data_IF_607494129610
#
_entry.id   IF_607494129610
#
_cell.length_a   1.000
_cell.length_b   1.000
_cell.length_c   1.000
_cell.angle_alpha   90.00
_cell.angle_beta   90.00
_cell.angle_gamma   90.00
#
_symmetry.space_group_name_H-M   'P 1'
#
loop_
_entity.id
_entity.type
_entity.pdbx_description
1 polymer ?
#
# COMPACT_ATOMS: atom_id res chain seq x y z
N UNK A 1 83.08 66.87 9.71
CA UNK A 1 83.25 65.36 9.79
C UNK A 1 82.07 64.87 10.37
N UNK A 2 80.63 64.86 9.75
CA UNK A 2 80.20 64.37 8.91
C UNK A 2 78.83 63.82 9.79
N UNK A 3 77.51 64.40 10.16
CA UNK A 3 76.39 63.73 8.84
C UNK A 3 75.71 62.76 9.92
N UNK A 4 74.25 63.11 10.08
CA UNK A 4 73.18 62.96 10.11
C UNK A 4 72.97 61.28 10.38
N UNK A 5 71.78 61.32 11.36
CA UNK A 5 70.49 61.11 11.37
C UNK A 5 69.90 60.45 10.47
N UNK A 6 69.11 59.75 11.01
CA UNK A 6 67.72 59.22 10.62
C UNK A 6 67.45 57.90 9.80
N UNK A 7 67.05 56.92 9.66
CA UNK A 7 66.37 56.23 9.17
C UNK A 7 65.73 54.97 9.94
N UNK A 8 64.40 55.57 10.52
CA UNK A 8 62.77 54.77 10.07
C UNK A 8 62.78 53.08 10.75
N UNK A 9 62.30 53.47 12.00
CA UNK A 9 61.32 51.69 12.29
C UNK A 9 60.32 51.55 11.27
N UNK A 10 60.70 50.13 10.46
CA UNK A 10 59.91 49.96 9.19
C UNK A 10 59.08 48.91 9.93
N UNK A 11 57.54 49.72 9.51
CA UNK A 11 56.37 48.62 10.04
C UNK A 11 56.72 47.38 9.69
N UNK A 12 55.61 46.25 10.14
CA UNK A 12 56.01 44.98 9.26
C UNK A 12 54.83 44.60 7.87
N UNK A 13 55.35 43.90 7.19
CA UNK A 13 55.03 44.41 5.73
C UNK A 13 53.22 43.67 5.57
N UNK A 14 52.39 45.13 5.57
CA UNK A 14 50.85 44.72 5.58
C UNK A 14 50.83 43.14 3.93
N UNK A 15 51.65 43.72 3.53
CA UNK A 15 51.24 42.88 2.11
C UNK A 15 51.43 41.41 2.19
N UNK A 16 52.36 41.01 3.32
CA UNK A 16 52.73 39.58 2.94
C UNK A 16 51.43 38.82 4.06
N UNK A 17 50.98 39.99 4.87
CA UNK A 17 49.84 39.00 5.53
C UNK A 17 48.54 39.17 4.77
N UNK A 18 48.55 39.71 3.69
CA UNK A 18 47.07 39.73 2.85
C UNK A 18 47.29 38.77 1.63
N UNK A 19 48.41 39.31 1.29
CA UNK A 19 49.15 37.32 0.38
C UNK A 19 48.73 36.63 1.00
N UNK A 20 49.05 36.07 2.70
CA UNK A 20 48.61 35.00 2.97
C UNK A 20 47.41 34.37 3.51
N UNK A 21 46.51 35.56 3.51
CA UNK A 21 44.78 35.28 3.83
C UNK A 21 44.52 35.13 2.46
N UNK A 22 44.81 35.68 0.93
CA UNK A 22 44.67 35.22 -0.08
C UNK A 22 44.44 33.74 -0.33
N UNK A 23 45.96 33.86 -0.22
CA UNK A 23 46.15 32.35 -0.57
C UNK A 23 45.34 31.58 0.46
N UNK A 24 45.20 31.70 1.77
CA UNK A 24 44.50 30.51 2.42
C UNK A 24 43.28 30.36 2.25
N UNK A 25 42.55 31.53 1.25
CA UNK A 25 41.24 31.85 0.92
C UNK A 25 41.27 31.04 -0.09
N UNK A 26 42.14 30.91 -1.36
CA UNK A 26 42.53 30.37 -2.41
C UNK A 26 42.27 28.63 -2.36
N UNK A 27 43.51 28.14 -1.08
CA UNK A 27 43.36 27.29 -1.01
C UNK A 27 42.37 25.99 -0.55
N UNK A 28 41.60 27.05 0.31
CA UNK A 28 40.11 26.45 0.75
C UNK A 28 39.58 25.51 -0.18
N UNK A 29 39.54 26.04 -1.43
CA UNK A 29 38.55 25.75 -2.91
C UNK A 29 37.42 25.63 -2.53
N UNK A 30 36.53 26.30 -1.79
CA UNK A 30 34.99 26.24 -1.49
C UNK A 30 33.90 26.63 -2.91
N UNK A 31 34.93 26.68 -4.28
CA UNK A 31 34.27 26.81 -5.13
C UNK A 31 34.17 25.45 -6.03
N UNK A 32 34.83 24.72 -5.51
CA UNK A 32 35.51 23.37 -6.36
C UNK A 32 34.48 22.78 -5.94
N UNK A 33 33.75 22.20 -4.28
CA UNK A 33 32.97 21.57 -3.82
C UNK A 33 31.50 21.90 -4.01
N UNK A 34 31.06 20.71 -4.40
CA UNK A 34 29.54 21.24 -5.20
C UNK A 34 29.01 20.57 -3.99
N UNK A 35 28.94 20.18 -2.46
CA UNK A 35 28.09 19.47 -1.76
C UNK A 35 28.11 21.29 -0.71
N UNK A 36 29.26 21.60 -0.80
CA UNK A 36 29.50 22.87 0.53
C UNK A 36 28.09 24.20 -0.56
N UNK A 37 29.18 24.29 -1.89
CA UNK A 37 28.36 25.14 -2.70
C UNK A 37 26.81 25.12 -2.72
N UNK A 38 26.36 23.78 -2.81
CA UNK A 38 24.74 23.77 -2.62
C UNK A 38 24.41 23.43 -0.69
N UNK A 39 24.62 23.15 0.08
CA UNK A 39 24.18 23.76 1.37
C UNK A 39 24.29 25.40 1.26
N UNK A 40 25.41 25.90 1.16
CA UNK A 40 25.63 27.29 0.82
C UNK A 40 24.30 28.27 0.24
N UNK A 41 24.30 27.99 -1.04
CA UNK A 41 22.77 27.73 -1.37
C UNK A 41 21.71 28.01 -0.20
N UNK A 42 21.40 26.58 -0.11
CA UNK A 42 20.17 26.28 0.83
C UNK A 42 20.06 27.00 2.11
N UNK A 43 21.18 27.46 2.94
CA UNK A 43 21.77 28.46 3.58
C UNK A 43 21.27 29.95 3.32
N UNK A 44 21.61 30.00 1.98
CA UNK A 44 21.31 31.49 1.59
C UNK A 44 19.62 32.14 1.56
N UNK A 45 19.22 30.62 1.33
CA UNK A 45 17.68 30.69 1.37
C UNK A 45 16.82 31.58 2.32
N UNK A 46 17.34 31.31 3.58
CA UNK A 46 16.71 31.58 5.06
C UNK A 46 17.57 32.55 5.77
N UNK A 47 18.89 32.15 5.36
CA UNK A 47 19.80 33.60 6.15
C UNK A 47 20.18 34.61 5.42
N UNK A 48 19.21 35.52 5.04
CA UNK A 48 19.35 36.92 3.98
C UNK A 48 20.12 37.65 4.86
N UNK A 49 20.64 37.98 6.07
CA UNK A 49 20.68 39.29 6.88
C UNK A 49 22.41 38.79 7.50
N UNK A 50 23.14 39.47 7.41
CA UNK A 50 24.55 39.00 7.94
C UNK A 50 25.01 40.01 8.98
N UNK A 51 23.73 39.84 10.52
CA UNK A 51 23.97 40.47 11.38
C UNK A 51 24.64 39.68 12.25
N UNK A 52 25.48 39.91 13.82
CA UNK A 52 25.87 38.91 14.59
C UNK A 52 24.87 38.47 15.67
N UNK A 53 23.79 38.88 15.48
CA UNK A 53 22.67 38.15 16.48
C UNK A 53 22.16 37.29 15.11
N UNK A 54 21.97 37.19 14.44
CA UNK A 54 21.71 35.68 13.36
C UNK A 54 22.83 34.85 13.27
N UNK A 55 24.18 35.43 13.17
CA UNK A 55 25.12 34.29 13.04
C UNK A 55 24.87 33.63 14.57
N UNK A 56 25.20 34.28 15.67
CA UNK A 56 24.77 33.55 16.87
C UNK A 56 23.85 32.71 16.94
N UNK A 57 22.65 32.85 16.37
CA UNK A 57 21.41 32.09 16.58
C UNK A 57 21.27 30.85 15.11
N UNK A 58 22.31 31.14 13.75
CA UNK A 58 22.39 30.48 12.86
C UNK A 58 22.20 28.73 13.13
N UNK A 59 22.83 28.23 13.63
CA UNK A 59 22.99 26.96 14.28
C UNK A 59 21.43 26.40 14.71
N UNK A 60 21.02 27.67 16.14
CA UNK A 60 19.66 27.22 16.27
C UNK A 60 18.63 26.84 14.91
N UNK A 61 18.41 28.00 14.14
CA UNK A 61 17.69 28.37 13.45
C UNK A 61 17.66 26.78 12.29
N UNK A 62 19.29 26.27 12.12
CA UNK A 62 19.18 25.52 11.25
C UNK A 62 18.96 23.61 12.12
N UNK A 63 18.96 23.87 13.10
CA UNK A 63 18.54 22.69 14.03
C UNK A 63 16.97 22.68 14.27
N UNK A 64 16.23 23.94 14.25
CA UNK A 64 14.96 23.97 14.43
C UNK A 64 13.88 23.78 12.86
N UNK A 65 14.60 24.14 11.92
CA UNK A 65 14.41 23.63 10.52
C UNK A 65 14.11 22.31 10.18
N UNK A 66 15.65 21.49 10.83
CA UNK A 66 15.56 19.83 10.54
C UNK A 66 14.55 19.78 11.40
N UNK A 67 14.47 19.86 12.37
CA UNK A 67 13.25 19.12 13.47
C UNK A 67 11.54 19.07 12.67
N UNK A 68 11.79 20.84 12.30
CA UNK A 68 10.16 20.92 11.49
C UNK A 68 10.26 19.84 10.15
N UNK A 69 11.46 19.60 9.05
CA UNK A 69 11.16 18.96 8.15
C UNK A 69 10.63 17.45 8.44
N UNK A 70 11.70 17.41 9.36
CA UNK A 70 10.94 15.69 10.13
C UNK A 70 9.91 15.69 11.01
N UNK A 71 9.64 16.53 11.34
CA UNK A 71 7.92 16.39 12.01
C UNK A 71 6.76 16.46 10.75
N UNK A 72 7.07 17.13 9.67
CA UNK A 72 6.47 17.12 8.66
C UNK A 72 6.46 16.01 7.52
N UNK A 73 8.28 15.42 7.48
CA UNK A 73 8.06 14.17 6.82
C UNK A 73 7.23 13.08 7.06
N UNK A 74 7.38 12.65 8.65
CA UNK A 74 6.71 11.81 10.13
C UNK A 74 4.89 11.49 9.71
N UNK A 75 4.74 12.98 9.48
CA UNK A 75 3.38 13.50 9.55
C UNK A 75 2.97 12.87 8.31
N UNK A 76 3.37 13.49 6.79
CA UNK A 76 2.97 12.69 6.16
C UNK A 76 3.46 11.78 5.84
N UNK A 77 4.14 10.69 5.96
CA UNK A 77 4.25 9.44 6.01
C UNK A 77 3.24 8.62 6.77
N UNK A 78 3.23 9.34 7.84
CA UNK A 78 2.28 8.54 9.12
C UNK A 78 0.56 8.10 8.13
N UNK A 79 -0.17 9.79 7.25
CA UNK A 79 -1.01 9.12 6.88
C UNK A 79 -0.66 8.00 5.49
N UNK A 80 0.11 8.08 5.00
CA UNK A 80 0.66 7.43 3.63
C UNK A 80 0.74 5.63 4.60
N UNK A 81 1.06 5.60 5.74
CA UNK A 81 1.11 4.13 6.22
C UNK A 81 -0.65 4.49 6.76
N UNK A 82 -1.09 4.72 7.16
CA UNK A 82 -2.75 4.83 7.50
C UNK A 82 -3.02 4.40 6.17
N UNK A 83 -3.09 4.62 4.83
CA UNK A 83 -3.81 4.85 3.78
C UNK A 83 -3.63 3.24 3.75
N UNK A 84 -2.28 2.47 3.81
CA UNK A 84 -1.46 1.25 2.98
C UNK A 84 -2.39 0.18 4.42
N UNK A 85 -2.01 0.73 5.02
CA UNK A 85 -3.28 -0.23 6.42
C UNK A 85 -4.54 -0.63 6.40
N UNK A 86 -4.98 0.11 5.66
CA UNK A 86 -6.46 -0.04 4.96
C UNK A 86 -6.74 -0.47 4.25
N UNK A 87 -5.84 -0.71 3.08
CA UNK A 87 -5.56 -1.06 1.95
C UNK A 87 -5.27 -2.72 2.23
N UNK A 88 -4.52 -2.69 3.67
CA UNK A 88 -4.16 -4.35 3.52
C UNK A 88 -5.30 -5.38 4.43
N UNK A 89 -6.43 -4.22 5.25
CA UNK A 89 -7.36 -4.62 6.01
C UNK A 89 -8.78 -5.33 4.99
N UNK A 90 -8.76 -3.94 3.80
CA UNK A 90 -10.07 -4.79 2.51
C UNK A 90 -9.26 -6.01 2.00
N UNK A 91 -8.27 -6.05 1.98
CA UNK A 91 -7.72 -6.94 1.36
C UNK A 91 -7.64 -8.29 1.54
N UNK A 92 -7.42 -8.27 3.13
CA UNK A 92 -8.03 -9.55 3.88
C UNK A 92 -9.69 -9.67 4.13
N UNK A 93 -10.02 -8.38 4.16
CA UNK A 93 -11.76 -8.60 4.09
C UNK A 93 -12.22 -9.26 2.96
N UNK A 94 -11.83 -9.23 1.71
CA UNK A 94 -11.89 -9.81 0.46
C UNK A 94 -11.45 -11.23 0.55
N UNK A 95 -10.09 -11.27 1.14
CA UNK A 95 -9.76 -12.61 0.67
C UNK A 95 -10.59 -13.80 1.74
N UNK A 96 -11.37 -13.21 3.19
CA UNK A 96 -12.42 -13.87 3.54
C UNK A 96 -13.41 -14.16 3.22
N UNK A 97 -13.87 -12.85 2.42
CA UNK A 97 -15.33 -13.40 1.61
C UNK A 97 -15.16 -14.18 0.75
N UNK A 98 -14.03 -14.30 -0.16
CA UNK A 98 -13.76 -15.15 -1.10
C UNK A 98 -13.93 -16.55 -0.66
N UNK A 99 -13.44 -16.94 0.35
CA UNK A 99 -13.23 -18.27 1.16
C UNK A 99 -14.29 -18.94 1.84
N UNK A 100 -15.15 -17.79 2.28
CA UNK A 100 -16.57 -17.68 2.41
C UNK A 100 -17.50 -18.54 1.58
N UNK A 101 -17.03 -17.72 0.19
CA UNK A 101 -18.41 -17.89 -0.81
C UNK A 101 -17.74 -19.20 -1.43
N UNK A 102 -16.59 -19.13 -1.84
CA UNK A 102 -16.05 -21.08 -2.03
C UNK A 102 -16.59 -22.02 -1.46
N UNK A 103 -16.80 -22.02 0.07
CA UNK A 103 -17.25 -22.97 1.20
C UNK A 103 -19.09 -23.00 0.22
N UNK A 104 -19.46 -22.16 0.78
CA UNK A 104 -20.91 -21.78 0.65
C UNK A 104 -21.32 -22.39 -1.11
N UNK A 105 -20.15 -22.06 -2.19
CA UNK A 105 -20.40 -22.82 -3.26
C UNK A 105 -20.34 -24.30 -3.28
N UNK A 106 -18.76 -25.35 -2.77
CA UNK A 106 -18.77 -26.45 -2.51
C UNK A 106 -20.02 -26.98 -1.86
N UNK A 107 -20.84 -26.93 -0.86
CA UNK A 107 -21.93 -27.02 0.16
C UNK A 107 -22.87 -27.29 -1.03
N UNK A 108 -23.08 -25.94 -1.51
CA UNK A 108 -24.48 -25.84 -2.63
C UNK A 108 -24.62 -27.27 -3.50
N UNK A 109 -23.21 -27.48 -4.05
CA UNK A 109 -23.05 -28.35 -4.73
C UNK A 109 -22.78 -29.32 -4.39
N UNK A 110 -22.46 -30.07 -3.09
CA UNK A 110 -22.66 -31.37 -2.29
C UNK A 110 -24.51 -31.57 -2.62
N UNK A 111 -25.44 -30.49 -1.47
CA UNK A 111 -26.41 -30.58 -2.12
C UNK A 111 -27.18 -30.57 -3.14
N UNK A 112 -26.65 -30.01 -4.30
CA UNK A 112 -27.87 -30.37 -5.49
C UNK A 112 -26.99 -31.69 -5.87
N UNK A 113 -25.76 -32.30 -5.50
CA UNK A 113 -25.73 -33.50 -6.05
C UNK A 113 -26.60 -34.75 -5.39
N UNK A 114 -26.71 -34.47 -3.88
CA UNK A 114 -27.59 -35.34 -3.19
C UNK A 114 -28.90 -35.15 -4.15
N UNK A 115 -29.76 -33.74 -4.33
CA UNK A 115 -30.75 -34.17 -4.58
C UNK A 115 -31.42 -34.40 -6.01
N UNK A 116 -30.30 -34.31 -6.90
CA UNK A 116 -30.06 -35.15 -7.92
C UNK A 116 -30.20 -36.21 -7.87
N UNK A 117 -29.41 -37.05 -7.05
CA UNK A 117 -29.77 -38.71 -6.59
C UNK A 117 -30.82 -38.84 -6.41
N UNK A 118 -31.62 -38.21 -5.29
CA UNK A 118 -32.91 -38.69 -4.37
C UNK A 118 -33.69 -38.51 -5.99
N UNK A 119 -33.44 -37.29 -6.81
CA UNK A 119 -34.90 -37.35 -7.96
C UNK A 119 -34.79 -38.44 -8.75
N UNK A 120 -33.64 -38.78 -9.22
CA UNK A 120 -33.27 -40.03 -9.62
C UNK A 120 -34.14 -41.34 -9.44
N UNK A 121 -33.72 -41.37 -8.44
CA UNK A 121 -34.37 -42.97 -7.25
C UNK A 121 -35.66 -42.88 -7.25
N UNK A 122 -36.54 -41.71 -7.26
CA UNK A 122 -37.77 -41.34 -7.02
C UNK A 122 -38.55 -41.82 -8.67
N UNK A 123 -37.74 -41.43 -8.94
CA UNK A 123 -37.89 -41.36 -10.75
C UNK A 123 -37.83 -42.48 -11.23
N UNK A 124 -37.36 -43.88 -10.78
CA UNK A 124 -36.93 -45.15 -10.64
C UNK A 124 -38.12 -46.09 -10.39
N UNK A 125 -38.76 -45.19 -8.86
CA UNK A 125 -39.48 -46.04 -8.64
C UNK A 125 -40.82 -45.88 -8.72
N UNK A 126 -40.72 -44.78 -9.62
CA UNK A 126 -42.48 -44.00 -9.94
C UNK A 126 -42.43 -45.33 -11.46
N UNK A 127 -41.60 -44.94 -12.23
CA UNK A 127 -41.39 -46.46 -13.32
C UNK A 127 -41.70 -47.48 -12.98
N UNK A 128 -41.32 -48.27 -11.59
CA UNK A 128 -41.69 -49.54 -11.53
C UNK A 128 -43.51 -49.68 -11.04
N UNK A 129 -43.58 -48.64 -9.95
CA UNK A 129 -45.41 -48.49 -9.70
C UNK A 129 -46.10 -48.25 -11.08
N UNK A 130 -45.75 -47.75 -12.15
CA UNK A 130 -46.13 -47.03 -13.33
C UNK A 130 -46.52 -48.26 -14.06
N UNK A 131 -45.44 -49.70 -14.26
CA UNK A 131 -45.57 -50.98 -14.59
C UNK A 131 -46.48 -51.78 -13.82
N UNK A 132 -46.23 -51.75 -12.50
CA UNK A 132 -47.01 -52.66 -11.51
C UNK A 132 -48.58 -52.05 -11.70
N UNK A 133 -48.87 -50.97 -11.75
CA UNK A 133 -50.37 -50.58 -11.91
C UNK A 133 -50.91 -51.02 -13.43
N UNK A 134 -49.64 -50.88 -14.74
CA UNK A 134 -50.48 -51.32 -15.95
C UNK A 134 -50.58 -53.24 -15.88
N UNK A 135 -49.73 -53.49 -15.35
CA UNK A 135 -50.00 -55.21 -15.03
C UNK A 135 -51.58 -55.54 -14.01
N UNK A 136 -51.41 -54.85 -13.42
CA UNK A 136 -52.60 -55.21 -12.41
C UNK A 136 -53.93 -54.61 -13.59
N UNK A 137 -54.10 -53.34 -13.49
CA UNK A 137 -55.44 -52.90 -15.00
C UNK A 137 -55.11 -53.94 -15.86
N UNK A 138 -54.36 -54.17 -16.43
CA UNK A 138 -54.11 -55.31 -17.24
C UNK A 138 -54.95 -56.74 -17.18
N UNK A 139 -54.52 -57.12 -15.68
CA UNK A 139 -55.29 -58.28 -14.91
C UNK A 139 -56.35 -58.26 -14.84
N UNK A 140 -57.19 -56.96 -14.42
CA UNK A 140 -58.26 -56.63 -14.29
C UNK A 140 -59.15 -56.30 -15.35
N UNK A 141 -58.94 -55.88 -16.14
CA UNK A 141 -59.65 -55.91 -17.52
C UNK A 141 -59.96 -57.54 -18.32
N UNK A 142 -58.67 -58.56 -18.32
CA UNK A 142 -59.49 -59.99 -18.54
C UNK A 142 -59.52 -60.98 -17.51
N UNK A 143 -59.58 -60.55 -16.61
CA UNK A 143 -60.40 -61.58 -15.31
C UNK A 143 -61.77 -61.16 -14.68
N UNK A 144 -61.90 -60.00 -14.64
CA UNK A 144 -62.88 -59.82 -14.38
C UNK A 144 -63.94 -59.45 -15.04
N UNK A 145 -65.03 -60.07 -15.12
CA UNK A 145 -66.20 -59.76 -15.90
C UNK A 145 -66.69 -58.03 -15.98
N UNK A 146 -66.91 -57.40 -17.25
CA UNK A 146 -66.99 -55.81 -17.87
C UNK A 146 -68.66 -56.12 -17.26
N UNK A 147 -69.09 -54.71 -16.42
CA UNK A 147 -69.98 -54.98 -16.19
C UNK A 147 -71.03 -55.14 -17.36
N UNK A 148 -71.03 -55.22 -18.28
CA UNK A 148 -72.07 -55.78 -19.89
C UNK A 148 -72.03 -56.80 -19.55
N UNK A 149 -70.68 -57.51 -19.72
CA UNK A 149 -71.06 -59.35 -19.71
C UNK A 149 -71.97 -60.03 -18.03
N UNK A 150 -71.63 -59.35 -17.17
CA UNK A 150 -72.67 -59.22 -16.10
C UNK A 150 -73.49 -59.06 -16.09
N UNK A 151 -74.49 -58.44 -17.17
CA UNK A 151 -75.61 -58.13 -17.09
C UNK A 151 -75.78 -59.10 -18.50
N UNK A 152 -75.48 -59.65 -19.26
CA UNK A 152 -75.74 -60.82 -20.15
C UNK A 152 -75.77 -62.20 -19.13
N UNK A 153 -75.65 -61.87 -18.14
CA UNK A 153 -75.97 -63.28 -17.13
C UNK A 153 -77.20 -63.32 -16.16
N UNK A 154 -77.76 -62.82 -16.55
CA UNK A 154 -79.56 -62.33 -15.98
C UNK A 154 -80.23 -62.25 -17.12
#
# INVERSE_FOLDING_TARGET
MSEEATTAAGLPPKEDYIQKRLNKILENRIDSDRETLDALTDLSQFYTENTLQSRRNLRSQIERRSLAINENFLAAFREVKLALDDICGDIDAVSDSVDSMKNLLSSTEAQQKELIQQANTLQEDNNKLLMQQRIATGFLSRFQLSVTEHQTLY
#
